data_IF_992907903733
#
_entry.id   IF_992907903733
#
_cell.length_a   1.000
_cell.length_b   1.000
_cell.length_c   1.000
_cell.angle_alpha   90.00
_cell.angle_beta   90.00
_cell.angle_gamma   90.00
#
_symmetry.space_group_name_H-M   'P 1'
#
loop_
_entity.id
_entity.type
_entity.pdbx_description
1 polymer ?
#
# COMPACT_ATOMS: atom_id res chain seq x y z
N UNK A 1 29.14 70.97 -43.31
CA UNK A 1 27.85 69.94 -42.57
C UNK A 1 29.36 69.10 -42.32
N UNK A 2 29.33 69.27 -40.94
CA UNK A 2 30.36 68.38 -40.41
C UNK A 2 29.72 66.85 -39.79
N UNK A 3 30.40 65.68 -40.50
CA UNK A 3 29.89 64.40 -40.15
C UNK A 3 30.61 63.91 -38.87
N UNK A 4 29.66 64.21 -37.82
CA UNK A 4 30.02 63.64 -36.32
C UNK A 4 29.75 62.12 -36.42
N UNK A 5 30.97 61.61 -36.62
CA UNK A 5 31.43 60.18 -35.95
C UNK A 5 30.45 59.68 -35.26
N UNK A 6 29.65 58.43 -35.72
CA UNK A 6 28.69 57.89 -34.76
C UNK A 6 29.68 56.77 -34.31
N UNK A 7 30.14 57.15 -32.90
CA UNK A 7 30.87 56.52 -31.83
C UNK A 7 29.87 55.32 -30.90
N UNK A 8 28.61 55.20 -30.99
CA UNK A 8 27.94 54.69 -30.48
C UNK A 8 27.72 53.09 -30.22
N UNK A 9 28.00 52.66 -31.70
CA UNK A 9 28.17 51.35 -32.62
C UNK A 9 29.24 50.24 -31.42
N UNK A 10 30.31 50.76 -30.82
CA UNK A 10 30.64 49.60 -29.59
C UNK A 10 30.39 49.24 -28.79
N UNK A 11 29.16 50.09 -28.18
CA UNK A 11 28.40 50.12 -27.27
C UNK A 11 27.34 49.34 -27.25
N UNK A 12 26.34 49.82 -28.07
CA UNK A 12 25.44 48.59 -28.39
C UNK A 12 25.61 47.19 -28.38
N UNK A 13 26.75 46.63 -29.28
CA UNK A 13 27.51 45.30 -29.01
C UNK A 13 27.71 44.57 -27.06
N UNK A 14 28.05 45.39 -26.47
CA UNK A 14 28.62 45.60 -25.04
C UNK A 14 27.50 44.73 -23.92
N UNK A 15 25.88 45.68 -24.19
CA UNK A 15 24.83 45.73 -23.75
C UNK A 15 24.11 44.39 -24.21
N UNK A 16 24.42 43.68 -25.29
CA UNK A 16 23.67 42.34 -25.83
C UNK A 16 24.55 41.48 -25.06
N UNK A 17 25.52 40.99 -24.63
CA UNK A 17 26.03 40.38 -24.08
C UNK A 17 26.17 40.50 -22.96
N UNK A 18 25.52 40.85 -21.47
CA UNK A 18 24.73 40.77 -20.65
C UNK A 18 23.35 40.72 -20.53
N UNK A 19 22.83 40.20 -21.88
CA UNK A 19 21.66 39.57 -21.68
C UNK A 19 21.12 38.31 -21.87
N UNK A 20 22.63 37.50 -21.50
CA UNK A 20 22.35 35.45 -20.79
C UNK A 20 22.17 35.93 -19.57
N UNK A 21 20.90 36.58 -19.21
CA UNK A 21 20.40 35.86 -17.93
C UNK A 21 20.52 34.90 -18.24
N UNK A 22 20.48 33.95 -17.73
CA UNK A 22 20.43 32.43 -18.11
C UNK A 22 19.56 32.55 -16.47
N UNK A 23 17.90 32.38 -16.43
CA UNK A 23 17.25 31.71 -15.92
C UNK A 23 16.46 30.77 -16.38
N UNK A 24 17.49 29.84 -15.17
CA UNK A 24 17.05 28.87 -15.26
C UNK A 24 15.89 28.22 -14.91
N UNK A 25 14.49 28.76 -14.86
CA UNK A 25 13.17 28.70 -14.74
C UNK A 25 13.15 27.33 -13.79
N UNK A 26 12.78 26.99 -12.65
CA UNK A 26 12.80 26.25 -11.90
C UNK A 26 11.52 25.86 -12.49
N UNK A 27 11.25 24.04 -12.92
CA UNK A 27 10.14 23.59 -12.77
C UNK A 27 9.10 23.51 -11.82
N UNK A 28 8.03 23.78 -12.44
CA UNK A 28 6.65 23.96 -11.17
C UNK A 28 6.73 22.38 -10.85
N UNK A 29 5.42 22.21 -9.68
CA UNK A 29 4.74 21.52 -9.23
C UNK A 29 4.12 20.62 -10.02
N UNK A 30 3.28 21.16 -10.91
CA UNK A 30 2.64 20.38 -11.89
C UNK A 30 3.37 19.68 -13.42
N UNK A 31 4.07 20.64 -13.87
CA UNK A 31 5.45 20.38 -14.75
C UNK A 31 5.85 19.10 -14.24
N UNK A 32 6.41 18.84 -12.86
CA UNK A 32 7.30 18.01 -12.04
C UNK A 32 6.23 16.73 -12.32
N UNK A 33 5.11 16.84 -11.86
CA UNK A 33 3.77 15.51 -11.82
C UNK A 33 3.79 15.13 -13.15
N UNK A 34 3.52 16.07 -13.91
CA UNK A 34 2.85 15.85 -15.32
C UNK A 34 3.90 14.84 -16.28
N UNK A 35 5.56 15.54 -16.23
CA UNK A 35 6.73 14.86 -16.97
C UNK A 35 6.49 13.26 -16.11
N UNK A 36 6.43 13.08 -14.82
CA UNK A 36 6.25 11.91 -14.14
C UNK A 36 5.10 10.55 -14.78
N UNK A 37 4.15 11.37 -15.15
CA UNK A 37 3.20 10.46 -15.13
C UNK A 37 3.13 9.76 -16.95
N UNK A 38 3.64 11.15 -17.58
CA UNK A 38 3.62 10.86 -19.00
C UNK A 38 5.61 9.99 -18.96
N UNK A 39 6.29 9.50 -18.11
CA UNK A 39 7.72 8.69 -18.29
C UNK A 39 6.33 7.47 -18.20
N UNK A 40 5.90 7.53 -16.68
CA UNK A 40 5.43 5.81 -16.42
C UNK A 40 4.71 5.32 -17.37
N UNK A 41 3.41 6.63 -18.41
CA UNK A 41 2.82 5.83 -19.45
C UNK A 41 3.70 5.39 -20.70
N UNK A 42 5.04 6.09 -20.81
CA UNK A 42 5.67 5.19 -21.62
C UNK A 42 6.51 3.94 -20.68
N UNK A 43 6.17 3.76 -19.55
CA UNK A 43 6.79 2.35 -19.06
C UNK A 43 8.03 2.71 -18.72
N UNK A 44 8.50 3.81 -18.89
CA UNK A 44 10.18 4.25 -18.16
C UNK A 44 9.91 4.26 -16.54
N UNK A 45 10.11 3.49 -16.00
CA UNK A 45 9.87 3.79 -14.74
C UNK A 45 10.99 4.51 -13.55
N UNK A 46 11.77 4.11 -14.41
CA UNK A 46 12.96 5.26 -13.23
C UNK A 46 13.09 6.36 -13.94
N UNK A 47 12.79 6.85 -14.33
CA UNK A 47 12.19 7.92 -15.28
C UNK A 47 11.14 8.57 -14.45
N UNK A 48 10.58 8.00 -14.39
CA UNK A 48 8.64 8.75 -13.32
C UNK A 48 9.36 8.71 -12.40
N UNK A 49 9.87 7.68 -11.51
CA UNK A 49 10.74 7.88 -10.34
C UNK A 49 11.46 8.83 -10.23
N UNK A 50 12.32 9.31 -11.13
CA UNK A 50 13.18 10.04 -11.14
C UNK A 50 12.50 11.82 -10.77
N UNK A 51 11.67 11.82 -11.92
CA UNK A 51 10.65 13.35 -11.84
C UNK A 51 9.94 13.24 -10.22
N UNK A 52 9.49 12.20 -9.93
CA UNK A 52 8.64 12.29 -8.70
C UNK A 52 9.91 12.63 -7.87
N UNK A 53 10.66 12.27 -7.41
CA UNK A 53 12.12 12.76 -6.62
C UNK A 53 12.80 14.20 -6.83
N UNK A 54 12.88 14.45 -7.86
CA UNK A 54 13.24 15.85 -7.96
C UNK A 54 12.02 16.52 -7.48
N UNK A 55 10.48 15.89 -7.76
CA UNK A 55 9.51 17.00 -7.65
C UNK A 55 9.23 17.01 -5.58
N UNK A 56 9.53 16.34 -4.74
CA UNK A 56 10.06 15.76 -3.64
C UNK A 56 10.94 16.76 -2.94
N UNK A 57 11.97 16.87 -3.80
CA UNK A 57 12.90 17.39 -3.44
C UNK A 57 12.98 18.87 -3.75
N UNK A 58 12.13 19.34 -4.79
CA UNK A 58 12.22 21.20 -4.84
C UNK A 58 10.82 21.50 -4.35
N UNK A 59 9.93 20.54 -4.09
CA UNK A 59 8.85 21.02 -3.02
C UNK A 59 8.24 20.13 -2.12
N UNK A 60 9.05 20.00 -0.79
CA UNK A 60 9.12 19.40 0.09
C UNK A 60 7.62 19.10 0.89
N UNK A 61 7.19 20.28 1.35
CA UNK A 61 6.00 20.95 2.17
C UNK A 61 4.38 21.00 1.08
N UNK A 62 4.57 20.64 -0.52
CA UNK A 62 3.71 20.65 -1.21
C UNK A 62 2.47 19.36 -0.59
N UNK A 63 1.27 19.80 -0.48
CA UNK A 63 -0.25 18.81 -0.61
C UNK A 63 0.00 17.49 -1.66
N UNK A 64 1.08 17.62 -2.39
CA UNK A 64 1.05 16.54 -3.40
C UNK A 64 2.32 15.91 -3.02
N UNK A 65 2.99 16.25 -2.08
CA UNK A 65 4.26 15.16 -1.76
C UNK A 65 3.65 13.83 -1.53
N UNK A 66 2.69 13.77 -0.59
CA UNK A 66 2.22 12.30 -0.69
C UNK A 66 1.74 11.94 -1.40
N UNK A 67 1.27 12.07 -2.70
CA UNK A 67 0.74 11.79 -3.34
C UNK A 67 1.48 11.14 -4.70
N UNK A 68 2.89 11.98 -4.39
CA UNK A 68 4.37 11.54 -5.47
C UNK A 68 4.94 10.44 -4.61
N UNK A 69 5.08 10.44 -3.39
CA UNK A 69 5.98 9.14 -2.42
C UNK A 69 4.85 7.65 -2.84
N UNK A 70 3.18 7.87 -2.64
CA UNK A 70 2.34 6.74 -3.54
C UNK A 70 2.84 6.38 -4.60
N UNK A 71 2.91 7.43 -5.61
CA UNK A 71 3.22 6.98 -6.93
C UNK A 71 4.73 6.00 -7.22
N UNK A 72 5.76 6.39 -6.34
CA UNK A 72 7.16 6.15 -6.27
C UNK A 72 7.07 4.73 -5.86
N UNK A 73 6.17 4.90 -4.42
CA UNK A 73 6.48 2.76 -4.16
C UNK A 73 5.52 2.02 -4.96
N UNK A 74 4.45 2.70 -5.17
CA UNK A 74 3.72 2.28 -6.11
C UNK A 74 4.30 1.28 -7.18
N UNK A 75 5.22 2.24 -8.28
CA UNK A 75 6.23 1.75 -9.67
C UNK A 75 7.31 0.82 -9.00
N UNK A 76 7.26 0.75 -7.92
CA UNK A 76 8.65 -0.19 -7.26
C UNK A 76 7.67 -1.64 -6.93
N UNK A 77 6.90 -1.39 -6.17
CA UNK A 77 5.90 -2.59 -5.55
C UNK A 77 6.05 -3.37 -7.61
N UNK A 78 4.95 -2.57 -8.04
CA UNK A 78 4.09 -3.14 -9.49
C UNK A 78 4.93 -3.34 -10.89
N UNK A 79 5.93 -2.40 -11.39
CA UNK A 79 6.30 -2.31 -12.13
C UNK A 79 7.82 -2.94 -12.14
N UNK A 80 8.34 -2.37 -11.25
CA UNK A 80 9.53 -2.78 -11.09
C UNK A 80 10.45 -4.33 -10.03
N UNK A 81 9.37 -4.58 -9.20
CA UNK A 81 9.46 -5.78 -8.01
C UNK A 81 10.44 -5.50 -7.32
N UNK A 82 10.93 -3.89 -6.90
CA UNK A 82 12.03 -3.01 -5.85
C UNK A 82 10.91 -3.07 -4.66
N UNK A 83 10.79 -4.24 -4.32
CA UNK A 83 10.11 -4.23 -2.60
C UNK A 83 10.68 -3.33 -1.50
N UNK A 84 11.81 -3.43 -1.75
CA UNK A 84 13.10 -3.13 -0.78
C UNK A 84 13.28 -1.36 -0.86
N UNK A 85 13.51 -1.02 -2.11
CA UNK A 85 13.10 0.18 -2.72
C UNK A 85 11.37 0.81 -2.10
N UNK A 86 10.63 0.16 -2.33
CA UNK A 86 9.31 0.60 -1.66
C UNK A 86 9.64 0.78 -0.14
N UNK A 87 10.02 -0.21 0.76
CA UNK A 87 9.84 -0.04 2.02
C UNK A 87 10.64 1.30 2.50
N UNK A 88 11.57 1.53 2.09
CA UNK A 88 12.38 2.64 1.96
C UNK A 88 11.45 3.71 1.65
N UNK A 89 11.13 3.81 0.48
CA UNK A 89 10.05 5.16 -0.02
C UNK A 89 8.81 5.30 1.02
N UNK A 90 8.69 4.22 1.77
CA UNK A 90 7.06 4.51 2.66
C UNK A 90 8.12 4.97 4.22
N UNK A 91 9.38 4.74 4.13
CA UNK A 91 9.95 4.90 5.45
C UNK A 91 10.30 6.48 5.78
N UNK A 92 10.27 6.93 4.18
CA UNK A 92 10.53 8.20 4.28
C UNK A 92 9.15 9.40 4.01
N UNK A 93 8.52 8.73 3.26
CA UNK A 93 7.28 9.12 3.90
C UNK A 93 6.52 9.49 5.41
N UNK A 94 6.85 8.31 5.62
CA UNK A 94 6.67 8.25 7.63
C UNK A 94 7.51 9.84 8.33
N UNK A 95 8.50 9.28 7.97
CA UNK A 95 9.84 10.10 8.64
C UNK A 95 9.36 11.91 8.17
N UNK A 96 8.81 12.05 6.40
CA UNK A 96 8.39 13.45 5.94
C UNK A 96 6.79 14.08 6.95
N UNK A 97 6.00 13.59 7.27
CA UNK A 97 4.60 13.60 7.65
C UNK A 97 4.42 13.27 9.58
N UNK A 98 5.24 13.31 9.98
CA UNK A 98 5.08 12.50 11.42
C UNK A 98 4.01 12.37 12.48
N UNK A 99 3.36 11.71 12.92
CA UNK A 99 2.19 11.51 13.72
C UNK A 99 1.00 11.91 12.99
N UNK A 100 0.72 11.54 11.16
CA UNK A 100 0.12 11.96 10.79
C UNK A 100 -0.94 10.19 10.27
N UNK A 101 -1.92 10.50 9.73
CA UNK A 101 -2.35 9.68 8.76
C UNK A 101 -1.23 8.37 7.78
N UNK A 102 -0.57 9.39 7.17
CA UNK A 102 0.59 8.88 6.21
C UNK A 102 1.22 8.18 6.67
N UNK A 103 1.80 8.84 8.15
CA UNK A 103 2.76 8.40 8.63
C UNK A 103 2.44 6.61 8.86
N UNK A 104 0.84 6.68 9.82
CA UNK A 104 0.45 5.75 10.24
C UNK A 104 0.61 4.59 9.32
N UNK A 105 0.07 4.90 7.96
CA UNK A 105 -0.43 4.06 6.41
C UNK A 105 1.20 3.39 6.05
N UNK A 106 1.64 4.82 6.09
CA UNK A 106 3.39 3.92 5.68
C UNK A 106 4.42 3.02 6.34
N UNK A 107 4.13 3.46 7.57
CA UNK A 107 4.72 2.55 8.67
C UNK A 107 3.89 0.86 8.72
N UNK A 108 2.31 1.15 8.50
CA UNK A 108 1.52 -0.38 8.47
C UNK A 108 2.65 -1.13 6.80
N UNK A 109 2.15 -0.60 5.92
CA UNK A 109 2.70 -0.95 4.58
C UNK A 109 4.08 -1.39 4.72
N UNK A 110 5.45 -0.41 5.19
CA UNK A 110 6.51 -1.05 6.08
C UNK A 110 6.46 -2.52 6.51
N UNK A 111 5.37 -2.41 7.26
CA UNK A 111 5.40 -4.33 8.19
C UNK A 111 4.84 -5.04 6.85
N UNK A 112 3.64 -4.35 6.47
CA UNK A 112 3.00 -5.19 5.50
C UNK A 112 3.60 -6.14 4.05
N UNK A 113 4.54 -5.50 3.69
CA UNK A 113 5.64 -5.38 2.45
C UNK A 113 6.61 -6.51 2.78
N UNK A 114 6.99 -6.75 4.20
CA UNK A 114 8.04 -7.56 4.48
C UNK A 114 7.39 -8.91 4.89
N UNK A 115 6.14 -9.23 5.16
CA UNK A 115 5.38 -9.81 5.97
C UNK A 115 4.68 -10.48 4.39
N UNK A 116 3.79 -9.67 3.76
CA UNK A 116 3.32 -10.86 2.60
C UNK A 116 3.54 -10.79 1.49
N UNK A 117 4.86 -9.66 0.89
CA UNK A 117 5.50 -9.92 -0.26
C UNK A 117 6.90 -10.41 -0.14
N UNK A 118 7.30 -10.49 0.64
CA UNK A 118 9.22 -10.39 0.89
C UNK A 118 9.17 -11.98 1.62
N UNK A 119 8.22 -12.28 2.70
CA UNK A 119 7.71 -13.26 3.55
C UNK A 119 9.09 -13.33 4.58
N UNK A 120 9.85 -12.35 4.43
CA UNK A 120 10.55 -12.03 5.52
C UNK A 120 10.24 -11.87 7.02
N UNK A 121 10.16 -12.94 7.58
CA UNK A 121 9.18 -12.79 8.90
C UNK A 121 9.92 -12.35 10.23
N UNK A 122 11.55 -12.47 10.46
CA UNK A 122 11.84 -11.87 10.81
C UNK A 122 11.99 -9.91 10.89
N UNK A 123 12.21 -9.31 9.61
CA UNK A 123 12.29 -7.79 9.38
C UNK A 123 10.21 -7.67 9.60
N UNK A 124 9.63 -8.54 9.06
CA UNK A 124 8.00 -8.15 9.39
C UNK A 124 7.82 -7.64 10.92
N UNK A 125 8.11 -8.71 11.73
CA UNK A 125 7.72 -8.71 13.27
C UNK A 125 8.24 -7.20 13.58
N UNK A 126 9.95 -7.21 13.09
CA UNK A 126 10.38 -6.17 14.33
C UNK A 126 9.40 -4.79 13.19
N UNK A 127 9.37 -4.65 12.03
CA UNK A 127 8.15 -3.37 11.54
C UNK A 127 7.22 -3.22 12.34
N UNK A 128 6.27 -4.88 12.50
CA UNK A 128 5.26 -4.29 13.44
C UNK A 128 4.94 -3.90 14.58
N UNK A 129 6.48 -3.97 15.34
CA UNK A 129 6.87 -4.06 16.85
C UNK A 129 6.88 -2.54 16.61
N UNK A 130 7.33 -1.71 15.58
CA UNK A 130 7.85 -0.36 15.18
C UNK A 130 6.59 0.40 15.13
N UNK A 131 5.95 -0.17 14.41
CA UNK A 131 4.44 0.74 14.03
C UNK A 131 3.10 0.87 15.61
N UNK A 132 3.52 -0.85 16.03
CA UNK A 132 2.45 -0.99 17.17
C UNK A 132 2.72 0.04 18.62
N UNK A 133 4.19 0.26 18.31
CA UNK A 133 4.90 1.06 19.78
C UNK A 133 4.73 2.30 19.39
N UNK A 134 4.81 2.98 18.04
CA UNK A 134 3.75 4.29 17.67
C UNK A 134 2.48 4.34 17.91
N UNK A 135 1.71 3.39 17.07
CA UNK A 135 -0.06 3.64 17.01
C UNK A 135 -0.11 2.16 18.09
N UNK A 136 -0.12 2.47 19.21
CA UNK A 136 -0.67 1.07 20.05
C UNK A 136 -2.32 0.50 19.75
N UNK A 137 -3.47 1.61 19.73
CA UNK A 137 -4.96 1.50 19.54
C UNK A 137 -4.82 2.29 18.33
N UNK A 138 -6.37 2.02 17.50
CA UNK A 138 -7.04 2.42 16.94
C UNK A 138 -7.64 3.48 17.15
N UNK A 139 -7.39 5.20 16.80
CA UNK A 139 -8.26 5.68 17.53
C UNK A 139 -9.58 6.26 16.54
N UNK A 140 -9.93 6.26 15.26
CA UNK A 140 -10.71 6.12 14.12
C UNK A 140 -11.03 4.77 14.42
N UNK A 141 -13.05 4.38 14.45
CA UNK A 141 -13.89 3.27 14.85
C UNK A 141 -13.73 2.68 13.34
N UNK A 142 -13.02 3.20 11.83
CA UNK A 142 -13.36 2.50 10.71
C UNK A 142 -11.88 2.25 10.64
N UNK A 143 -10.78 2.71 11.38
CA UNK A 143 -9.45 1.98 11.18
C UNK A 143 -8.69 0.84 11.90
N UNK A 144 -8.48 -0.26 11.35
CA UNK A 144 -8.25 -1.48 11.49
C UNK A 144 -6.38 -1.57 11.35
N UNK A 145 -5.99 -0.70 11.40
CA UNK A 145 -4.58 -0.92 11.19
C UNK A 145 -4.17 -1.46 12.73
N UNK A 146 -4.19 -1.18 13.68
CA UNK A 146 -3.23 -1.21 14.43
C UNK A 146 -3.91 -2.98 15.31
N UNK A 147 -5.02 -3.22 15.38
CA UNK A 147 -5.90 -4.05 15.29
C UNK A 147 -5.39 -5.22 14.51
N UNK A 148 -5.00 -5.25 13.14
CA UNK A 148 -4.55 -6.04 12.19
C UNK A 148 -3.12 -6.29 12.79
N UNK A 149 -2.14 -5.02 12.71
CA UNK A 149 -0.83 -5.02 12.82
C UNK A 149 -0.26 -6.17 13.86
N UNK A 150 -1.10 -6.02 15.35
CA UNK A 150 -1.23 -7.05 16.54
C UNK A 150 -1.35 -8.47 16.03
N UNK A 151 -2.51 -8.55 15.11
CA UNK A 151 -2.94 -10.13 15.11
C UNK A 151 -1.78 -10.97 13.99
N UNK A 152 -1.35 -9.94 12.86
CA UNK A 152 -0.35 -10.13 12.12
C UNK A 152 1.08 -10.51 13.22
N UNK A 153 1.16 -9.75 13.83
CA UNK A 153 2.15 -10.36 14.99
C UNK A 153 2.39 -11.17 15.57
N UNK A 154 1.30 -11.32 16.34
CA UNK A 154 0.83 -12.60 17.14
C UNK A 154 0.96 -13.69 15.98
N UNK A 155 0.59 -14.15 14.87
CA UNK A 155 0.81 -15.02 14.51
C UNK A 155 2.34 -15.32 13.87
N UNK A 156 2.98 -14.37 13.24
CA UNK A 156 4.49 -14.28 13.22
C UNK A 156 5.18 -14.80 14.39
N UNK A 157 5.23 -14.31 15.69
CA UNK A 157 5.22 -14.90 16.87
C UNK A 157 4.92 -15.89 17.44
N UNK A 158 3.83 -16.47 17.23
CA UNK A 158 3.45 -17.85 17.34
C UNK A 158 4.19 -19.05 16.67
N UNK A 159 4.49 -18.50 15.60
CA UNK A 159 5.01 -19.87 14.40
C UNK A 159 3.88 -20.34 14.13
N UNK A 160 2.68 -20.65 14.60
CA UNK A 160 1.57 -21.10 14.38
C UNK A 160 0.89 -20.80 13.43
N UNK A 161 -0.54 -22.11 12.57
CA UNK A 161 -1.13 -20.80 11.58
C UNK A 161 -2.32 -20.73 12.35
N UNK A 162 -3.22 -19.75 11.76
CA UNK A 162 -4.24 -18.75 12.43
C UNK A 162 -5.59 -20.02 12.70
N UNK A 163 -5.41 -21.37 12.53
CA UNK A 163 -6.49 -21.99 12.41
C UNK A 163 -6.02 -22.70 14.17
N UNK A 164 -4.93 -22.68 14.54
CA UNK A 164 -4.37 -23.60 15.20
C UNK A 164 -4.58 -22.19 16.79
N UNK A 165 -4.03 -21.05 16.39
CA UNK A 165 -4.20 -20.17 17.27
C UNK A 165 -5.68 -20.25 17.90
N UNK A 166 -6.74 -20.12 16.80
CA UNK A 166 -8.17 -20.36 16.78
C UNK A 166 -8.71 -21.19 17.51
N UNK A 167 -8.33 -22.57 17.23
CA UNK A 167 -8.52 -23.94 18.24
C UNK A 167 -7.72 -23.95 19.50
N UNK A 168 -6.84 -23.19 19.73
CA UNK A 168 -6.26 -23.19 21.52
C UNK A 168 -7.14 -22.10 21.87
N UNK A 169 -7.43 -21.17 21.20
CA UNK A 169 -8.56 -20.40 21.76
C UNK A 169 -10.11 -21.17 22.85
N UNK A 170 -10.26 -21.49 21.25
CA UNK A 170 -11.70 -22.54 21.81
C UNK A 170 -11.40 -23.62 23.11
N UNK A 171 -10.16 -24.04 22.77
CA UNK A 171 -10.00 -24.98 24.17
C UNK A 171 -9.60 -24.48 25.68
N UNK A 172 -9.06 -23.36 25.41
CA UNK A 172 -8.80 -22.24 26.55
C UNK A 172 -10.35 -21.72 27.09
N UNK A 173 -11.26 -21.65 26.15
CA UNK A 173 -12.55 -21.39 26.55
C UNK A 173 -13.30 -22.43 26.88
N UNK A 174 -13.35 -23.34 26.21
CA UNK A 174 -13.79 -24.96 26.58
C UNK A 174 -13.90 -25.10 27.90
N UNK A 175 -12.43 -25.40 28.64
CA UNK A 175 -12.12 -25.86 30.25
C UNK A 175 -13.16 -24.91 31.09
N UNK A 176 -12.94 -23.48 30.59
CA UNK A 176 -14.13 -22.44 31.56
C UNK A 176 -15.37 -22.30 31.66
N UNK A 177 -15.77 -23.74 31.28
CA UNK A 177 -17.73 -23.54 31.08
C UNK A 177 -18.56 -24.64 30.69
N UNK A 178 -17.34 -26.39 31.75
CA UNK A 178 -17.71 -27.01 31.83
C UNK A 178 -17.80 -27.35 33.01
N UNK A 179 -18.72 -27.05 34.15
CA UNK A 179 -19.17 -27.22 35.52
C UNK A 179 -20.10 -28.73 34.99
N UNK A 180 -19.87 -29.83 35.72
CA UNK A 180 -21.13 -30.62 35.06
C UNK A 180 -22.24 -30.05 36.25
N UNK A 181 -23.08 -29.93 34.76
CA UNK A 181 -24.58 -29.88 36.10
C UNK A 181 -24.96 -31.51 36.15
N UNK A 182 -25.16 -31.84 37.15
CA UNK A 182 -25.40 -33.11 37.64
C UNK A 182 -26.93 -32.72 37.60
N UNK A 183 -27.80 -33.46 36.58
CA UNK A 183 -29.01 -32.92 36.45
C UNK A 183 -29.67 -34.57 37.57
N UNK A 184 -29.84 -34.55 38.20
CA UNK A 184 -30.64 -35.48 39.07
C UNK A 184 -31.92 -35.52 38.32
N UNK A 185 -32.53 -36.59 37.33
CA UNK A 185 -33.96 -37.02 36.97
C UNK A 185 -34.40 -37.84 37.81
N UNK A 186 -35.47 -37.24 38.89
CA UNK A 186 -36.06 -38.12 39.09
C UNK A 186 -37.36 -37.92 38.48
N UNK A 187 -37.80 -39.18 38.31
CA UNK A 187 -39.17 -39.73 38.09
C UNK A 187 -40.05 -39.28 38.67
N UNK A 188 -41.52 -38.83 37.84
CA UNK A 188 -42.54 -38.78 38.95
C UNK A 188 -43.45 -39.08 36.99
N UNK A 189 -44.34 -39.68 37.12
CA UNK A 189 -45.57 -39.55 36.01
C UNK A 189 -46.85 -38.87 36.47
N UNK A 190 -47.22 -38.15 35.50
CA UNK A 190 -48.75 -37.80 36.00
C UNK A 190 -49.34 -36.42 35.15
N UNK A 191 -50.06 -36.26 34.55
CA UNK A 191 -50.88 -35.17 34.16
C UNK A 191 -50.96 -34.47 32.85
N UNK A 192 -52.23 -35.15 32.31
CA UNK A 192 -52.68 -34.09 30.98
C UNK A 192 -52.72 -32.53 30.35
N UNK A 193 -52.63 -31.92 29.52
CA UNK A 193 -52.75 -30.86 28.58
C UNK A 193 -53.79 -30.05 28.52
N UNK A 194 -53.03 -28.90 28.62
CA UNK A 194 -54.51 -27.43 28.29
C UNK A 194 -54.11 -26.75 27.33
N UNK A 195 -54.68 -26.39 26.58
CA UNK A 195 -54.58 -25.71 25.22
C UNK A 195 -54.72 -24.38 25.51
N UNK A 196 -54.33 -22.84 24.91
CA UNK A 196 -54.41 -21.53 25.25
C UNK A 196 -54.32 -20.46 23.90
N UNK A 197 -55.34 -21.01 22.84
CA UNK A 197 -54.65 -19.93 21.55
C UNK A 197 -54.30 -18.22 22.37
N UNK A 198 -53.96 -17.22 22.24
CA UNK A 198 -54.07 -16.52 21.09
C UNK A 198 -53.49 -16.03 19.98
N UNK A 199 -54.14 -15.33 19.04
CA UNK A 199 -53.68 -14.54 17.82
C UNK A 199 -53.27 -12.52 17.60
N UNK A 200 -52.66 -12.28 17.38
CA UNK A 200 -53.13 -10.86 16.07
C UNK A 200 -51.40 -9.88 16.58
N UNK A 201 -50.84 -10.17 15.30
CA UNK A 201 -50.38 -8.16 15.29
C UNK A 201 -51.27 -7.52 14.69
N UNK A 202 -51.07 -5.92 14.32
CA UNK A 202 -50.13 -5.35 13.59
C UNK A 202 -49.60 -4.50 13.34
N UNK A 203 -48.71 -3.82 12.42
CA UNK A 203 -47.79 -2.85 11.43
C UNK A 203 -48.06 -1.24 12.20
N UNK A 204 -47.12 -0.41 12.25
CA UNK A 204 -46.63 -0.13 10.68
C UNK A 204 -45.67 1.15 11.06
N UNK A 205 -44.49 1.67 10.51
CA UNK A 205 -44.21 2.87 9.73
C UNK A 205 -42.73 2.92 9.05
N UNK A 206 -42.93 2.91 7.75
CA UNK A 206 -41.77 2.94 6.72
C UNK A 206 -40.92 4.68 6.94
N UNK A 207 -40.60 4.75 5.91
CA UNK A 207 -39.13 4.34 5.20
C UNK A 207 -38.19 5.68 5.30
N UNK A 208 -37.14 5.39 5.13
CA UNK A 208 -36.03 6.58 4.24
C UNK A 208 -34.96 5.72 3.40
N UNK A 209 -34.67 5.95 2.39
CA UNK A 209 -33.94 5.92 0.66
C UNK A 209 -33.24 6.42 1.38
N UNK A 210 -31.82 6.06 0.98
CA UNK A 210 -30.61 6.87 0.09
C UNK A 210 -29.62 5.63 -0.50
N UNK A 211 -29.77 6.38 -1.89
CA UNK A 211 -29.09 5.64 -3.01
C UNK A 211 -27.54 6.09 -2.89
N UNK A 212 -26.54 5.04 -3.02
CA UNK A 212 -24.94 5.09 -3.65
C UNK A 212 -25.63 4.12 -4.67
N UNK A 213 -24.78 4.74 -6.00
CA UNK A 213 -24.11 3.62 -7.17
C UNK A 213 -23.16 3.67 -7.08
N UNK A 214 -22.57 2.67 -6.57
CA UNK A 214 -21.17 2.11 -7.22
C UNK A 214 -21.54 1.27 -8.62
N UNK A 215 -20.60 1.70 -9.61
CA UNK A 215 -20.49 0.96 -11.04
C UNK A 215 -19.41 -0.63 -10.92
N UNK A 216 -20.14 -1.66 -11.56
CA UNK A 216 -19.71 -2.92 -11.57
C UNK A 216 -18.84 -2.70 -12.77
N UNK A 217 -17.60 -3.23 -12.68
CA UNK A 217 -16.91 -3.82 -14.17
C UNK A 217 -16.22 -5.40 -13.94
N UNK A 218 -16.50 -6.45 -14.56
CA UNK A 218 -15.99 -7.31 -14.39
C UNK A 218 -15.37 -8.39 -14.63
N UNK A 219 -14.35 -9.63 -15.39
CA UNK A 219 -13.75 -10.53 -15.92
C UNK A 219 -13.25 -10.15 -16.73
N UNK A 220 -11.84 -10.28 -17.40
CA UNK A 220 -11.44 -11.74 -18.42
C UNK A 220 -10.32 -11.88 -17.92
N UNK A 221 -10.35 -14.00 -17.10
CA UNK A 221 -8.79 -14.27 -17.35
C UNK A 221 -9.24 -15.77 -17.92
N UNK A 222 -8.60 -15.40 -19.23
CA UNK A 222 -8.59 -16.61 -20.28
C UNK A 222 -7.45 -17.71 -19.55
N UNK A 223 -8.07 -18.71 -19.80
CA UNK A 223 -7.49 -20.16 -19.89
C UNK A 223 -6.64 -20.40 -21.09
N UNK A 224 -4.98 -20.44 -20.46
CA UNK A 224 -4.27 -21.01 -21.27
C UNK A 224 -3.32 -21.99 -21.03
N UNK A 225 -3.88 -23.52 -21.00
CA UNK A 225 -3.28 -24.94 -20.98
C UNK A 225 -2.58 -25.09 -22.55
N UNK A 226 -1.20 -25.14 -22.81
CA UNK A 226 -0.73 -25.51 -24.16
C UNK A 226 0.97 -26.65 -23.17
N UNK A 227 0.81 -27.53 -24.23
CA UNK A 227 2.25 -28.50 -23.79
C UNK A 227 3.37 -28.10 -24.13
N UNK A 228 4.78 -28.43 -23.67
CA UNK A 228 5.84 -29.42 -24.07
C UNK A 228 6.00 -29.71 -25.47
N UNK A 229 6.83 -28.88 -26.13
CA UNK A 229 7.67 -30.20 -27.12
C UNK A 229 9.15 -29.38 -27.20
N UNK A 230 10.10 -30.05 -26.86
CA UNK A 230 11.84 -30.28 -27.17
C UNK A 230 11.58 -30.76 -27.72
N UNK A 231 12.64 -30.57 -28.87
CA UNK A 231 13.35 -31.91 -29.75
C UNK A 231 15.25 -31.50 -29.47
N UNK A 232 16.32 -32.06 -28.38
CA UNK A 232 17.65 -32.20 -29.30
C UNK A 232 18.09 -31.49 -30.01
N UNK A 233 19.01 -30.98 -29.03
CA UNK A 233 20.97 -31.71 -29.70
C UNK A 233 21.27 -30.65 -30.87
N UNK A 234 22.23 -29.77 -30.10
CA UNK A 234 23.72 -30.84 -30.88
C UNK A 234 25.38 -29.93 -30.18
N UNK A 235 25.97 -30.52 -29.76
CA UNK A 235 27.58 -30.16 -29.63
C UNK A 235 28.35 -30.31 -30.99
N UNK A 236 29.42 -29.06 -31.16
CA UNK A 236 30.82 -29.13 -31.18
C UNK A 236 31.54 -28.77 -30.33
N UNK A 237 32.14 -29.20 -29.67
CA UNK A 237 33.66 -29.54 -29.78
C UNK A 237 34.45 -29.13 -30.43
N UNK A 238 35.54 -28.22 -29.28
CA UNK A 238 36.15 -27.10 -29.08
C UNK A 238 37.95 -26.87 -29.98
N UNK A 239 38.39 -25.91 -29.76
CA UNK A 239 39.90 -25.80 -30.04
C UNK A 239 40.60 -24.47 -29.40
N UNK A 240 41.35 -24.55 -28.64
CA UNK A 240 42.13 -23.97 -27.93
C UNK A 240 43.39 -23.53 -28.30
N UNK A 241 43.98 -22.09 -29.05
CA UNK A 241 45.32 -21.36 -28.89
C UNK A 241 45.15 -20.28 -29.70
N UNK A 242 45.76 -19.50 -29.55
CA UNK A 242 46.78 -18.26 -29.79
C UNK A 242 46.13 -17.04 -30.06
N UNK A 243 47.51 -16.56 -29.13
CA UNK A 243 47.56 -15.27 -29.49
C UNK A 243 46.58 -13.74 -28.29
#
# INVERSE_FOLDING_TARGET
MPFTKLKFLPFLLVVILFASCTQSSKKTEEQYLADAKARYEEKKYDEAITNYREFLKNYPKSGQAVYAYNQIAGIQIENLKDHLGAINTYKELAASSPDSKEDKQSLFMVAFIYDETLKDKENAKQAYKVFLQKYPTDTDPNDKMSESAKTMLDVLESGKSIEDMIQEKINKMGDSAMSPVDLDIKDDPSGTPQSGTNKSTPNTSDPVKKDSKVPPTNKTSEENKNAMTTPQGEIPGGDPAKK
#
